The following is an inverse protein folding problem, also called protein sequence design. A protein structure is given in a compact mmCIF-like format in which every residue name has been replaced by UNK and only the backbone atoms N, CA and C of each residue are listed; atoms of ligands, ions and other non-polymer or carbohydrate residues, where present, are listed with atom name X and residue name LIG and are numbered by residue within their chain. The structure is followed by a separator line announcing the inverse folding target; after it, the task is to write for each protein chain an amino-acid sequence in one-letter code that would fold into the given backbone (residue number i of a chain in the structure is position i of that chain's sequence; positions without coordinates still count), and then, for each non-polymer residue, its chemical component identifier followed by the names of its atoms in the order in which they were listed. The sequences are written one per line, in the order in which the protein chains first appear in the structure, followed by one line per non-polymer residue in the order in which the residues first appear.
data_IF_899952225369
#
_entry.id   IF_899952225369
#
_cell.length_a   1.000
_cell.length_b   1.000
_cell.length_c   1.000
_cell.angle_alpha   90.00
_cell.angle_beta   90.00
_cell.angle_gamma   90.00
#
_symmetry.space_group_name_H-M   'P 1'
#
loop_
_entity.id
_entity.type
_entity.pdbx_description
1 polymer ?
#
# COMPACT_ATOMS: atom_id res chain seq x y z
N UNK A 1 -9.55 -21.27 -16.37
CA UNK A 1 -10.73 -19.88 -16.02
C UNK A 1 -9.50 -19.10 -15.92
N UNK A 2 -10.02 -18.18 -15.80
CA UNK A 2 -9.20 -16.44 -15.73
C UNK A 2 -9.19 -16.17 -14.25
N UNK A 3 -8.07 -16.32 -13.57
CA UNK A 3 -8.46 -15.38 -12.57
C UNK A 3 -9.19 -14.18 -11.88
N UNK A 4 -8.87 -13.42 -12.84
CA UNK A 4 -9.50 -12.10 -13.08
C UNK A 4 -10.97 -12.74 -13.66
N UNK A 5 -11.56 -13.36 -14.34
CA UNK A 5 -12.68 -13.62 -14.67
C UNK A 5 -13.36 -14.20 -13.43
N UNK A 6 -12.87 -15.09 -12.46
CA UNK A 6 -13.69 -15.67 -10.97
C UNK A 6 -12.75 -14.09 -10.13
N UNK A 7 -12.19 -13.50 -10.41
CA UNK A 7 -12.04 -12.37 -9.08
C UNK A 7 -13.46 -11.57 -9.37
N UNK A 8 -14.15 -11.14 -10.31
CA UNK A 8 -14.67 -10.58 -11.12
C UNK A 8 -16.10 -10.75 -11.44
N UNK A 9 -16.26 -11.89 -10.92
CA UNK A 9 -17.34 -12.93 -11.05
C UNK A 9 -18.56 -12.70 -9.87
N UNK A 10 -17.89 -12.42 -8.91
CA UNK A 10 -18.50 -12.28 -7.22
C UNK A 10 -19.54 -10.64 -7.13
N UNK A 11 -18.01 -10.08 -8.07
CA UNK A 11 -18.57 -8.24 -7.50
C UNK A 11 -19.94 -8.27 -7.50
N UNK A 12 -20.36 -7.61 -6.64
CA UNK A 12 -21.55 -6.62 -6.60
C UNK A 12 -21.08 -5.09 -6.23
N UNK A 13 -22.17 -4.12 -6.93
CA UNK A 13 -22.33 -3.28 -6.41
C UNK A 13 -23.29 -2.93 -5.54
N UNK A 14 -22.71 -2.30 -4.21
CA UNK A 14 -23.87 -1.91 -3.03
C UNK A 14 -24.25 -0.49 -3.16
N UNK A 15 -25.34 -0.11 -2.24
CA UNK A 15 -25.64 1.34 -2.29
C UNK A 15 -25.05 2.31 -2.26
N UNK A 16 -25.23 2.97 -3.80
CA UNK A 16 -24.14 4.57 -3.02
C UNK A 16 -24.10 5.57 -1.87
N UNK A 17 -23.28 5.65 -1.36
CA UNK A 17 -22.69 6.14 -0.48
C UNK A 17 -22.60 7.82 -1.05
N UNK A 18 -23.81 8.36 -0.51
CA UNK A 18 -23.58 10.06 -1.01
C UNK A 18 -22.94 11.03 0.08
N UNK A 19 -22.19 11.92 -0.03
CA UNK A 19 -21.62 13.05 0.94
C UNK A 19 -21.31 14.23 0.13
N UNK A 20 -22.37 15.08 0.26
CA UNK A 20 -22.31 16.36 -0.47
C UNK A 20 -22.53 16.11 -2.07
N UNK A 21 -20.94 16.31 -2.65
CA UNK A 21 -21.00 16.42 -3.97
C UNK A 21 -19.87 14.95 -4.47
N UNK A 22 -19.70 13.85 -3.72
CA UNK A 22 -18.84 12.82 -4.21
C UNK A 22 -20.25 11.99 -3.24
N UNK A 23 -19.71 10.79 -4.55
CA UNK A 23 -21.06 9.15 -4.16
C UNK A 23 -19.74 7.97 -4.74
N UNK A 24 -19.98 7.58 -3.86
CA UNK A 24 -18.86 6.03 -3.85
C UNK A 24 -20.00 5.22 -3.99
N UNK A 25 -19.24 4.23 -4.87
CA UNK A 25 -20.25 3.23 -5.35
C UNK A 25 -19.44 1.82 -5.14
N UNK A 26 -19.76 1.55 -3.95
CA UNK A 26 -19.20 0.52 -2.75
C UNK A 26 -18.81 -1.20 -4.06
N UNK A 27 -17.92 -1.77 -4.92
CA UNK A 27 -17.42 -2.68 -5.04
C UNK A 27 -17.06 -3.69 -4.39
N UNK A 28 -18.22 -4.91 -3.37
CA UNK A 28 -18.04 -5.64 -2.28
C UNK A 28 -18.12 -7.14 -3.69
N UNK A 29 -17.79 -8.51 -2.45
CA UNK A 29 -17.23 -9.21 -3.16
C UNK A 29 -17.29 -10.23 -1.40
N UNK A 30 -17.40 -11.50 -1.37
CA UNK A 30 -17.64 -12.15 -0.12
C UNK A 30 -15.95 -12.36 -0.02
N UNK A 31 -14.73 -12.11 0.80
CA UNK A 31 -13.29 -13.13 1.17
C UNK A 31 -13.61 -13.26 2.31
N UNK A 32 -12.25 -14.66 1.95
CA UNK A 32 -12.16 -15.18 3.23
C UNK A 32 -11.18 -14.66 3.81
N UNK A 33 -10.86 -13.94 4.89
CA UNK A 33 -9.98 -13.08 5.82
C UNK A 33 -9.49 -11.86 5.53
N UNK A 34 -8.77 -11.55 6.16
CA UNK A 34 -8.16 -9.69 5.68
C UNK A 34 -6.93 -10.49 4.40
N UNK A 35 -6.70 -9.03 3.90
CA UNK A 35 -5.71 -9.29 2.64
C UNK A 35 -4.23 -9.54 3.59
N UNK A 36 -3.83 -10.78 2.49
CA UNK A 36 -2.33 -10.94 2.83
C UNK A 36 -1.59 -10.42 2.73
N UNK A 37 -1.75 -9.10 2.94
CA UNK A 37 -0.95 -8.05 3.44
C UNK A 37 -0.90 -6.91 4.69
N UNK A 38 0.19 -6.15 4.54
CA UNK A 38 0.12 -5.04 5.52
C UNK A 38 0.18 -3.88 5.30
N UNK A 39 -0.98 -2.32 5.37
CA UNK A 39 -0.91 -1.24 5.23
C UNK A 39 0.50 -0.65 5.48
N UNK A 40 0.70 0.67 5.06
CA UNK A 40 2.04 1.22 5.37
C UNK A 40 2.02 1.33 7.23
N UNK A 41 0.72 2.17 7.47
CA UNK A 41 0.23 2.65 8.72
C UNK A 41 0.48 1.18 9.57
N UNK A 42 0.08 0.17 9.25
CA UNK A 42 -0.25 -1.35 10.57
C UNK A 42 0.91 -1.78 10.07
N UNK A 43 2.09 -1.78 9.24
CA UNK A 43 3.21 -2.43 9.24
C UNK A 43 4.48 -1.55 10.24
N UNK A 44 4.32 0.20 10.53
CA UNK A 44 4.86 0.93 11.50
C UNK A 44 4.40 0.61 12.43
N UNK A 45 3.11 0.73 12.45
CA UNK A 45 2.86 -0.03 14.18
C UNK A 45 3.42 -1.21 14.50
N UNK A 46 3.41 -2.31 13.72
CA UNK A 46 4.08 -3.41 14.13
C UNK A 46 5.95 -3.10 13.94
N UNK A 47 6.25 -2.50 13.69
CA UNK A 47 7.88 -2.29 14.15
C UNK A 47 8.31 -3.22 12.93
N UNK A 48 7.51 -3.26 12.15
CA UNK A 48 8.06 -4.53 10.91
C UNK A 48 8.65 -3.88 9.86
N UNK A 49 8.72 -2.72 9.79
CA UNK A 49 9.37 -2.10 8.01
C UNK A 49 10.39 -0.84 8.81
N UNK A 50 11.29 -0.77 7.65
CA UNK A 50 12.57 0.68 7.94
C UNK A 50 12.66 1.34 6.75
N UNK A 51 12.29 2.75 6.93
CA UNK A 51 12.67 3.67 5.87
C UNK A 51 13.43 4.07 6.12
N UNK A 52 14.77 4.07 5.00
CA UNK A 52 15.86 5.25 5.01
C UNK A 52 16.10 5.97 3.56
N UNK A 53 16.93 7.34 3.76
CA UNK A 53 17.25 7.63 1.99
C UNK A 53 18.58 7.23 1.72
N UNK A 54 18.77 6.91 0.22
CA UNK A 54 20.28 6.66 -0.41
C UNK A 54 20.27 8.42 -1.16
N UNK A 55 21.09 8.80 -0.56
CA UNK A 55 21.72 9.93 -0.74
C UNK A 55 23.19 9.63 -1.34
N UNK A 56 23.79 9.55 -2.51
CA UNK A 56 24.73 9.84 -3.42
C UNK A 56 24.52 11.67 -4.17
N UNK A 57 25.65 11.84 -3.73
CA UNK A 57 26.22 13.24 -3.77
C UNK A 57 25.54 13.56 -5.77
N UNK A 58 24.39 14.33 -5.13
CA UNK A 58 24.21 14.87 -6.86
C UNK A 58 22.73 14.05 -7.48
N UNK A 59 22.20 12.86 -7.05
CA UNK A 59 21.20 12.53 -7.56
C UNK A 59 19.80 12.93 -6.92
N UNK A 60 18.30 12.52 -7.22
CA UNK A 60 17.51 12.89 -6.79
C UNK A 60 17.35 11.65 -5.64
N UNK A 61 16.91 12.36 -3.96
CA UNK A 61 17.24 11.37 -2.71
C UNK A 61 16.11 10.10 -3.50
N UNK A 62 16.62 9.13 -3.37
CA UNK A 62 15.76 7.86 -3.28
C UNK A 62 15.61 7.28 -2.17
N UNK A 63 14.29 7.00 -1.97
CA UNK A 63 13.73 6.27 -0.99
C UNK A 63 13.76 4.68 -0.65
N UNK A 64 14.91 4.15 0.57
CA UNK A 64 15.26 2.53 0.95
C UNK A 64 14.13 2.16 1.70
N UNK A 65 13.40 1.39 1.18
CA UNK A 65 12.38 0.80 1.96
C UNK A 65 12.24 -1.23 2.34
N UNK A 66 12.61 -0.92 3.75
CA UNK A 66 13.21 -2.58 4.00
C UNK A 66 11.81 -3.09 4.94
N UNK A 67 11.06 -4.15 4.52
CA UNK A 67 10.13 -5.07 5.07
C UNK A 67 11.05 -5.89 5.60
N UNK A 68 10.85 -6.03 6.83
CA UNK A 68 11.49 -7.12 8.09
C UNK A 68 10.63 -8.45 8.13
N UNK A 69 9.16 -7.51 8.17
CA UNK A 69 7.97 -8.42 8.35
C UNK A 69 7.72 -10.06 7.65
N UNK A 70 6.85 -10.97 8.10
CA UNK A 70 6.67 -11.55 7.63
C UNK A 70 5.80 -11.76 6.49
N UNK A 71 4.78 -10.23 6.15
CA UNK A 71 3.73 -9.98 5.23
C UNK A 71 4.30 -9.12 4.23
N UNK A 72 3.74 -9.08 2.91
CA UNK A 72 4.04 -8.29 2.25
C UNK A 72 3.65 -6.75 2.53
N UNK A 73 4.05 -5.32 2.67
CA UNK A 73 3.88 -4.01 2.93
C UNK A 73 3.09 -3.37 1.88
N UNK A 74 1.71 -3.33 1.37
CA UNK A 74 1.28 -2.56 0.49
C UNK A 74 1.51 -1.03 0.72
N UNK A 75 2.45 0.05 -0.13
CA UNK A 75 2.82 1.15 -0.31
C UNK A 75 1.40 1.86 -1.19
N UNK A 76 0.63 3.00 -0.64
CA UNK A 76 -0.11 3.28 -2.05
C UNK A 76 0.36 4.99 -1.99
N UNK A 77 0.54 5.31 -3.38
CA UNK A 77 0.30 6.68 -3.96
C UNK A 77 -0.54 7.65 -3.51
N UNK A 78 0.40 9.17 -2.73
CA UNK A 78 0.12 9.47 -2.27
C UNK A 78 -0.03 9.48 -0.60
N UNK A 79 0.63 8.18 -0.21
CA UNK A 79 0.65 8.21 1.38
C UNK A 79 2.05 8.79 1.36
N UNK A 80 1.86 9.87 2.75
CA UNK A 80 3.14 10.35 3.71
C UNK A 80 3.74 9.51 4.21
N UNK A 81 5.24 9.29 4.09
CA UNK A 81 6.36 8.70 5.00
C UNK A 81 6.90 10.25 5.59
N UNK A 82 6.68 10.11 6.78
CA UNK A 82 7.15 11.39 7.86
C UNK A 82 7.98 10.41 8.75
N UNK A 83 9.60 11.61 8.96
CA UNK A 83 10.37 10.87 10.08
C UNK A 83 11.55 10.90 9.31
N UNK A 84 12.13 11.36 8.29
CA UNK A 84 13.35 11.24 7.56
C UNK A 84 13.80 13.08 7.68
N UNK A 85 15.00 13.02 6.87
CA UNK A 85 15.36 14.29 6.47
C UNK A 85 14.56 15.21 5.54
N UNK A 86 13.67 14.26 5.35
CA UNK A 86 12.63 14.93 4.29
C UNK A 86 11.38 14.50 4.66
N UNK A 87 10.31 15.29 4.61
CA UNK A 87 8.59 14.26 4.61
C UNK A 87 8.92 14.06 3.06
N UNK A 88 7.96 13.24 2.43
CA UNK A 88 7.70 12.84 1.23
C UNK A 88 6.81 12.12 0.71
N UNK A 89 5.98 12.33 0.07
CA UNK A 89 4.65 11.70 -0.53
C UNK A 89 5.13 10.67 -1.45
N UNK A 90 4.64 9.37 -1.35
CA UNK A 90 5.00 8.39 -2.28
C UNK A 90 4.24 9.15 -3.71
N UNK A 91 4.79 8.17 -4.91
CA UNK A 91 4.46 8.68 -5.93
C UNK A 91 4.19 7.36 -6.71
N UNK A 92 3.69 6.37 -6.23
CA UNK A 92 3.72 5.51 -6.64
C UNK A 92 3.42 4.08 -6.25
N UNK A 93 2.41 3.52 -5.97
CA UNK A 93 1.80 2.05 -5.51
C UNK A 93 2.40 0.95 -5.76
N UNK A 94 3.41 0.37 -4.42
CA UNK A 94 4.05 -0.70 -4.52
C UNK A 94 3.64 -1.79 -3.51
N UNK A 95 3.46 -3.05 -3.75
CA UNK A 95 3.67 -4.20 -2.81
C UNK A 95 4.68 -4.73 -2.44
N UNK A 96 4.99 -4.59 -1.09
CA UNK A 96 6.91 -4.60 -1.21
C UNK A 96 6.72 -5.87 -0.21
N UNK A 97 7.51 -6.56 -0.94
CA UNK A 97 7.61 -8.18 -0.65
C UNK A 97 8.33 -8.62 0.64
N UNK A 98 7.73 -9.57 1.34
CA UNK A 98 7.88 -9.93 2.39
C UNK A 98 9.40 -9.92 2.54
N UNK A 99 10.76 -9.66 4.18
CA UNK A 99 11.64 -10.16 4.23
C UNK A 99 12.47 -8.91 3.06
N UNK A 100 12.21 -8.14 2.18
CA UNK A 100 13.10 -7.58 0.94
C UNK A 100 13.30 -6.09 1.28
N UNK A 101 14.38 -5.86 0.49
CA UNK A 101 14.62 -4.26 0.37
C UNK A 101 13.92 -4.08 -1.22
N UNK A 102 13.37 -2.66 -0.79
CA UNK A 102 13.65 -1.81 -2.49
C UNK A 102 13.73 -0.68 -2.41
N UNK A 103 14.41 -0.09 -3.32
CA UNK A 103 15.31 1.11 -4.04
C UNK A 103 14.85 1.67 -5.00
#
# INVERSE_FOLDING_TARGET
MSIITETLGDIRLDEPLAYRKLTVFPLTRPVDGPPEYLTLDQAMADSSIKIGEVSESGNVPEIRFENTGSKPTLLVDGEEISGGKQNRILNISILAPAKETIT
#
